data_IF_069302651926
#
_entry.id   IF_069302651926
#
_cell.length_a   1.000
_cell.length_b   1.000
_cell.length_c   1.000
_cell.angle_alpha   90.00
_cell.angle_beta   90.00
_cell.angle_gamma   90.00
#
_symmetry.space_group_name_H-M   'P 1'
#
loop_
_entity.id
_entity.type
_entity.pdbx_description
1 polymer ?
#
# COMPACT_ATOMS: atom_id res chain seq x y z
N UNK A 1 -4.25 13.19 -22.68
CA UNK A 1 -3.28 11.79 -23.02
C UNK A 1 -2.89 11.53 -22.04
N UNK A 2 -3.04 10.32 -20.79
CA UNK A 2 -2.37 9.78 -19.75
C UNK A 2 -1.65 9.07 -20.18
N UNK A 3 -0.22 9.24 -19.71
CA UNK A 3 1.25 8.22 -19.80
C UNK A 3 1.67 7.92 -18.46
N UNK A 4 2.07 6.89 -18.44
CA UNK A 4 3.01 5.68 -17.21
C UNK A 4 4.39 6.38 -17.30
N UNK A 5 5.09 6.24 -16.34
CA UNK A 5 6.37 6.43 -15.82
C UNK A 5 7.18 6.44 -14.81
N UNK A 6 7.94 6.17 -14.49
CA UNK A 6 8.79 5.97 -13.39
C UNK A 6 9.65 7.27 -12.96
N UNK A 7 9.32 7.74 -11.70
CA UNK A 7 10.20 9.03 -11.22
C UNK A 7 11.89 8.21 -11.02
N UNK A 8 13.19 8.79 -11.23
CA UNK A 8 14.37 7.95 -11.17
C UNK A 8 15.40 9.19 -11.13
N UNK A 9 15.34 9.84 -10.16
CA UNK A 9 15.83 10.81 -9.34
C UNK A 9 14.94 12.15 -9.58
N UNK A 10 15.56 13.05 -10.86
CA UNK A 10 15.44 13.96 -11.15
C UNK A 10 14.80 13.97 -12.79
N UNK A 11 14.56 12.63 -13.28
CA UNK A 11 13.93 12.16 -14.00
C UNK A 11 12.45 11.39 -14.56
N UNK A 12 11.58 11.87 -15.04
CA UNK A 12 10.41 10.89 -15.27
C UNK A 12 10.76 9.83 -16.72
N UNK A 13 11.36 8.52 -16.33
CA UNK A 13 11.63 7.52 -17.31
C UNK A 13 9.85 7.44 -17.47
N UNK A 14 9.58 7.49 -18.87
CA UNK A 14 7.81 7.25 -19.47
C UNK A 14 8.14 5.42 -20.28
N UNK A 15 7.12 4.95 -19.51
CA UNK A 15 6.82 3.01 -19.93
C UNK A 15 7.07 2.69 -21.60
N UNK A 16 6.38 3.78 -22.21
CA UNK A 16 6.39 3.73 -23.47
C UNK A 16 6.67 4.96 -23.88
N UNK A 17 7.52 5.03 -25.06
CA UNK A 17 7.85 6.22 -25.84
C UNK A 17 6.52 6.87 -25.94
N UNK A 18 6.63 8.49 -25.71
CA UNK A 18 5.39 9.35 -26.66
C UNK A 18 5.41 9.50 -27.97
N UNK A 19 4.27 9.51 -28.46
CA UNK A 19 3.99 9.97 -29.82
C UNK A 19 3.84 11.06 -30.83
N UNK A 20 4.69 12.05 -29.49
CA UNK A 20 4.89 13.31 -29.84
C UNK A 20 6.02 13.81 -30.58
N UNK A 21 6.03 14.78 -31.93
CA UNK A 21 6.76 14.69 -32.55
C UNK A 21 8.34 15.51 -32.23
N UNK A 22 9.22 16.07 -32.35
CA UNK A 22 10.23 16.65 -31.70
C UNK A 22 10.03 18.47 -31.94
N UNK A 23 10.63 18.92 -31.21
CA UNK A 23 10.08 20.56 -30.51
C UNK A 23 8.85 20.75 -30.50
N UNK A 24 7.59 19.82 -29.84
CA UNK A 24 6.32 19.56 -29.38
C UNK A 24 6.41 20.19 -27.31
N UNK A 25 5.80 21.18 -27.70
CA UNK A 25 5.83 22.24 -26.18
C UNK A 25 4.47 21.20 -25.38
N UNK A 26 5.11 20.68 -24.17
CA UNK A 26 3.92 19.98 -23.20
C UNK A 26 4.20 20.51 -22.00
N UNK A 27 3.14 20.55 -21.24
CA UNK A 27 2.60 20.65 -19.81
C UNK A 27 2.79 19.44 -19.15
N UNK A 28 3.24 19.13 -17.96
CA UNK A 28 2.97 17.76 -17.15
C UNK A 28 2.49 18.45 -16.08
N UNK A 29 2.02 17.28 -15.97
CA UNK A 29 0.74 17.33 -14.16
C UNK A 29 1.22 16.29 -13.77
N UNK A 30 2.21 16.53 -12.51
CA UNK A 30 2.57 15.21 -11.80
C UNK A 30 1.82 15.60 -10.41
N UNK A 31 0.73 13.98 -10.40
CA UNK A 31 -0.02 13.68 -9.58
C UNK A 31 0.51 12.84 -8.55
N UNK A 32 1.35 13.13 -7.55
CA UNK A 32 1.40 11.39 -6.42
C UNK A 32 0.72 10.66 -6.51
N UNK A 33 0.62 9.39 -6.25
CA UNK A 33 0.08 8.61 -5.81
C UNK A 33 -0.07 8.45 -4.55
N UNK A 34 -1.76 9.18 -4.19
CA UNK A 34 -2.20 9.09 -2.39
C UNK A 34 -1.55 7.53 -1.85
N UNK A 35 -1.02 7.10 -1.07
CA UNK A 35 -1.20 5.77 -0.18
C UNK A 35 -2.25 6.18 0.32
N UNK A 36 -3.10 4.78 0.18
CA UNK A 36 -4.65 4.58 0.95
C UNK A 36 -4.46 4.85 2.27
N UNK A 37 -5.54 5.31 2.58
CA UNK A 37 -5.89 6.08 4.21
C UNK A 37 -5.50 4.90 4.89
N UNK A 38 -5.03 5.05 6.00
CA UNK A 38 -4.41 4.14 6.98
C UNK A 38 -5.74 3.73 7.49
N UNK A 39 -6.32 2.20 7.16
CA UNK A 39 -6.70 1.25 7.82
C UNK A 39 -8.54 1.12 6.75
N UNK A 40 -8.31 2.15 5.70
CA UNK A 40 -9.04 1.76 4.46
C UNK A 40 -8.73 0.31 3.99
N UNK A 41 -10.04 -0.19 3.29
CA UNK A 41 -10.23 -1.70 2.87
C UNK A 41 -9.07 -1.61 1.61
N UNK A 42 -8.91 -0.44 1.05
CA UNK A 42 -7.65 -0.97 0.21
C UNK A 42 -6.51 -0.88 0.44
N UNK A 43 -5.96 -0.29 1.30
CA UNK A 43 -4.95 -0.42 2.34
C UNK A 43 -4.55 -1.84 3.35
N UNK A 44 -5.71 -2.64 3.51
CA UNK A 44 -5.86 -3.86 4.61
C UNK A 44 -5.60 -4.79 3.17
N UNK A 45 -6.44 -4.78 2.00
CA UNK A 45 -5.83 -5.68 0.99
C UNK A 45 -4.65 -5.49 0.12
N UNK A 46 -4.12 -4.29 -0.23
CA UNK A 46 -2.79 -4.09 -0.58
C UNK A 46 -1.77 -4.88 0.58
N UNK A 47 -2.00 -4.75 1.88
CA UNK A 47 -0.89 -5.44 2.33
C UNK A 47 -1.22 -7.33 2.37
N UNK A 48 -2.27 -7.50 2.61
CA UNK A 48 -2.59 -8.97 2.36
C UNK A 48 -2.12 -9.64 1.10
N UNK A 49 -2.58 -8.81 0.11
CA UNK A 49 -1.72 -9.59 -1.01
C UNK A 49 0.21 -9.45 -1.42
N UNK A 50 0.59 -8.75 -0.23
CA UNK A 50 1.92 -8.64 0.08
C UNK A 50 3.12 -9.59 0.77
N UNK A 51 1.80 -10.23 1.92
CA UNK A 51 2.56 -11.03 2.74
C UNK A 51 2.99 -12.14 2.26
N UNK A 52 4.24 -13.02 2.67
CA UNK A 52 4.12 -14.42 2.42
C UNK A 52 3.39 -15.32 3.32
N UNK A 53 3.21 -16.81 3.00
CA UNK A 53 2.83 -17.52 3.96
C UNK A 53 3.00 -17.42 5.61
N UNK A 54 3.85 -17.73 5.39
CA UNK A 54 4.83 -17.04 6.76
C UNK A 54 5.02 -16.33 7.74
N UNK A 55 4.93 -15.03 6.86
CA UNK A 55 4.89 -13.18 7.70
C UNK A 55 3.14 -13.34 8.07
N UNK A 56 1.94 -14.20 7.18
CA UNK A 56 0.65 -14.19 7.61
C UNK A 56 0.29 -15.44 8.89
N UNK A 57 1.61 -16.52 8.79
CA UNK A 57 0.84 -17.08 9.99
C UNK A 57 1.62 -15.93 11.34
N UNK A 58 2.67 -15.93 11.06
CA UNK A 58 3.14 -14.66 12.70
C UNK A 58 2.69 -14.12 13.32
N UNK A 59 1.73 -13.29 12.22
CA UNK A 59 0.52 -12.27 12.81
C UNK A 59 -0.88 -12.87 12.98
N UNK A 60 -1.26 -14.05 12.65
CA UNK A 60 -2.21 -14.72 13.15
C UNK A 60 -2.04 -15.58 14.48
N UNK A 61 -0.71 -15.79 14.40
CA UNK A 61 -0.19 -16.22 16.31
C UNK A 61 -0.10 -15.06 17.09
N UNK A 62 0.72 -13.81 17.00
CA UNK A 62 0.19 -12.53 17.37
C UNK A 62 -1.83 -12.40 17.85
N UNK A 63 -2.25 -12.02 16.53
CA UNK A 63 -3.92 -12.21 16.78
C UNK A 63 -4.43 -13.19 18.22
N UNK A 64 -4.42 -13.98 18.16
CA UNK A 64 -4.51 -15.46 18.66
C UNK A 64 -4.46 -15.17 20.18
N UNK A 65 -3.06 -14.90 20.11
CA UNK A 65 -2.30 -14.34 21.46
C UNK A 65 -3.14 -13.36 22.13
N UNK A 66 -3.30 -12.49 21.49
CA UNK A 66 -3.77 -11.23 21.94
C UNK A 66 -5.44 -11.28 22.37
N UNK A 67 -6.22 -11.95 21.88
CA UNK A 67 -7.39 -12.24 21.27
C UNK A 67 -8.19 -13.27 22.65
N UNK A 68 -7.01 -13.69 23.48
CA UNK A 68 -7.27 -14.76 24.75
C UNK A 68 -8.01 -14.03 25.28
N UNK A 69 -9.30 -13.93 26.31
CA UNK A 69 -9.73 -13.76 27.14
C UNK A 69 -8.96 -14.21 28.16
N UNK A 70 -8.25 -13.43 29.23
CA UNK A 70 -7.96 -13.65 30.55
C UNK A 70 -8.73 -13.74 31.70
N UNK A 71 -9.75 -14.91 31.78
CA UNK A 71 -10.58 -15.43 32.82
C UNK A 71 -10.13 -14.84 34.07
N UNK A 72 -9.13 -14.33 34.56
CA UNK A 72 -8.61 -14.25 35.99
C UNK A 72 -9.49 -12.49 36.10
N UNK A 73 -9.33 -11.51 34.86
CA UNK A 73 -9.54 -10.58 34.75
C UNK A 73 -10.85 -10.47 35.03
N UNK A 74 -11.76 -11.11 34.91
CA UNK A 74 -13.33 -11.33 35.11
C UNK A 74 -13.78 -12.09 36.54
N UNK A 75 -13.26 -13.26 36.55
CA UNK A 75 -13.06 -13.41 38.24
C UNK A 75 -13.64 -12.15 39.31
N UNK A 76 -12.64 -11.34 38.98
CA UNK A 76 -13.24 -10.02 40.17
C UNK A 76 -14.25 -9.28 40.06
N UNK A 77 -15.64 -9.63 40.48
CA UNK A 77 -16.65 -8.90 40.79
C UNK A 77 -17.08 -9.37 42.11
N UNK A 78 -17.48 -8.93 42.79
CA UNK A 78 -18.32 -8.97 44.44
C UNK A 78 -19.10 -9.97 44.50
#
# INVERSE_FOLDING_TARGET
>A
MIVKGTVRGKLIELDEPLPLAEGTRVEVTVTPETKPRKGSPEAVLQLAGTLTPEEAEIIMQGVQAIRQIDWELWEEKP
#
